data_IF_229696205379
#
_entry.id   IF_229696205379
#
_cell.length_a   1.000
_cell.length_b   1.000
_cell.length_c   1.000
_cell.angle_alpha   90.00
_cell.angle_beta   90.00
_cell.angle_gamma   90.00
#
_symmetry.space_group_name_H-M   'P 1'
#
loop_
_entity.id
_entity.type
_entity.pdbx_description
1 polymer ?
#
# COMPACT_ATOMS: atom_id res chain seq x y z
N UNK A 1 -41.92 -11.53 51.83
CA UNK A 1 -42.73 -12.95 51.40
C UNK A 1 -42.12 -12.83 50.15
N UNK A 2 -41.22 -13.74 49.90
CA UNK A 2 -41.63 -15.22 49.82
C UNK A 2 -42.71 -15.92 48.49
N UNK A 3 -42.12 -16.73 47.95
CA UNK A 3 -42.98 -17.82 47.04
C UNK A 3 -44.08 -18.11 45.86
N UNK A 4 -43.74 -18.36 44.93
CA UNK A 4 -44.43 -19.16 44.08
C UNK A 4 -44.29 -18.92 42.74
N UNK A 5 -43.72 -20.16 41.76
CA UNK A 5 -43.90 -20.92 41.39
C UNK A 5 -44.83 -21.45 40.07
N UNK A 6 -44.36 -21.85 38.90
CA UNK A 6 -44.72 -23.03 37.73
C UNK A 6 -44.29 -23.15 36.65
N UNK A 7 -43.83 -23.84 36.58
CA UNK A 7 -43.38 -25.13 35.25
C UNK A 7 -44.49 -25.47 34.82
N UNK A 8 -44.28 -25.98 33.44
CA UNK A 8 -44.01 -27.58 32.65
C UNK A 8 -43.08 -27.62 32.16
N UNK A 9 -41.71 -28.23 31.62
CA UNK A 9 -42.57 -30.02 31.16
C UNK A 9 -43.06 -30.40 30.23
N UNK A 10 -42.39 -30.81 29.01
CA UNK A 10 -41.95 -32.08 29.16
C UNK A 10 -41.79 -32.20 27.32
N UNK A 11 -40.51 -33.37 26.95
CA UNK A 11 -40.19 -34.51 26.51
C UNK A 11 -39.67 -33.93 24.78
N UNK A 12 -39.16 -34.43 23.98
CA UNK A 12 -38.37 -35.91 24.17
C UNK A 12 -37.32 -36.39 22.75
N UNK A 13 -36.69 -37.16 23.48
CA UNK A 13 -35.09 -37.85 23.07
C UNK A 13 -35.19 -38.27 21.32
N UNK A 14 -34.47 -38.27 20.41
CA UNK A 14 -34.48 -39.13 19.45
C UNK A 14 -32.72 -38.96 19.28
N UNK A 15 -32.27 -40.38 19.58
CA UNK A 15 -31.04 -41.30 19.50
C UNK A 15 -31.00 -42.43 18.22
N UNK A 16 -30.50 -42.33 17.00
CA UNK A 16 -30.41 -43.34 16.10
C UNK A 16 -29.04 -43.67 15.22
N UNK A 17 -28.70 -44.73 16.44
CA UNK A 17 -27.67 -45.75 16.00
C UNK A 17 -26.88 -45.62 14.71
N UNK A 18 -25.82 -45.90 14.87
CA UNK A 18 -25.03 -45.74 13.24
C UNK A 18 -24.35 -47.73 12.97
N UNK A 19 -24.67 -47.69 12.05
CA UNK A 19 -24.15 -49.09 11.30
C UNK A 19 -24.45 -49.21 9.88
N UNK A 20 -23.26 -48.89 9.09
CA UNK A 20 -22.72 -49.96 8.04
C UNK A 20 -22.76 -49.67 6.69
N UNK A 21 -22.28 -49.83 5.66
CA UNK A 21 -21.60 -49.55 3.99
C UNK A 21 -22.32 -50.13 3.09
N UNK A 22 -22.17 -49.49 2.01
CA UNK A 22 -22.68 -49.77 0.28
C UNK A 22 -21.96 -49.47 -0.24
N UNK A 23 -20.69 -49.22 -0.66
CA UNK A 23 -20.34 -48.06 -2.49
C UNK A 23 -19.47 -49.04 -3.18
N UNK A 24 -20.32 -49.80 -3.96
CA UNK A 24 -19.52 -50.03 -4.85
C UNK A 24 -20.37 -49.86 -6.36
N UNK A 25 -19.70 -48.98 -7.32
CA UNK A 25 -19.99 -48.72 -8.30
C UNK A 25 -18.99 -47.76 -8.89
N UNK A 26 -18.20 -47.84 -9.20
CA UNK A 26 -17.13 -47.30 -10.37
C UNK A 26 -17.47 -47.66 -11.75
N UNK A 27 -18.49 -46.57 -12.70
CA UNK A 27 -18.38 -46.48 -13.54
C UNK A 27 -17.64 -45.20 -14.34
N UNK A 28 -16.90 -45.07 -15.20
CA UNK A 28 -16.17 -44.81 -15.91
C UNK A 28 -17.30 -44.05 -16.88
N UNK A 29 -17.25 -42.23 -16.60
CA UNK A 29 -17.56 -41.61 -17.60
C UNK A 29 -16.25 -40.49 -18.38
N UNK A 30 -16.09 -41.16 -19.57
CA UNK A 30 -15.07 -40.46 -20.49
C UNK A 30 -16.24 -38.95 -20.82
N UNK A 31 -15.96 -37.88 -20.12
CA UNK A 31 -16.11 -36.33 -20.85
C UNK A 31 -15.09 -35.89 -21.98
N UNK A 32 -15.10 -36.04 -22.93
CA UNK A 32 -14.78 -35.15 -23.96
C UNK A 32 -15.03 -33.82 -23.79
N UNK A 33 -13.72 -32.94 -23.60
CA UNK A 33 -14.25 -31.39 -23.42
C UNK A 33 -13.86 -30.62 -24.85
N UNK A 34 -15.09 -30.11 -25.27
CA UNK A 34 -15.18 -28.68 -26.23
C UNK A 34 -14.22 -28.05 -26.15
N UNK A 35 -13.51 -27.62 -27.22
CA UNK A 35 -12.63 -26.02 -27.48
C UNK A 35 -13.58 -25.49 -27.24
N UNK A 36 -14.02 -24.92 -26.50
CA UNK A 36 -14.45 -23.47 -26.63
C UNK A 36 -13.51 -22.37 -26.68
N UNK A 37 -13.01 -21.68 -27.97
CA UNK A 37 -12.53 -20.37 -27.93
C UNK A 37 -13.00 -19.42 -27.49
N UNK A 38 -13.27 -18.90 -26.17
CA UNK A 38 -14.41 -17.98 -25.49
C UNK A 38 -13.33 -16.42 -26.62
N UNK A 39 -14.64 -16.26 -27.35
CA UNK A 39 -14.94 -14.71 -27.93
C UNK A 39 -14.92 -13.78 -27.08
N UNK A 40 -13.83 -13.01 -27.58
CA UNK A 40 -13.53 -11.65 -26.00
C UNK A 40 -14.95 -10.94 -26.27
N UNK A 41 -15.32 -10.61 -24.87
CA UNK A 41 -16.37 -10.12 -24.33
C UNK A 41 -16.01 -8.29 -25.14
N UNK A 42 -17.40 -8.15 -25.40
CA UNK A 42 -17.78 -6.33 -25.59
C UNK A 42 -16.41 -5.30 -25.33
N UNK A 43 -16.09 -5.60 -23.84
CA UNK A 43 -15.51 -4.64 -23.49
C UNK A 43 -13.83 -4.85 -23.81
N UNK A 44 -13.59 -6.29 -24.05
CA UNK A 44 -11.97 -6.46 -24.57
C UNK A 44 -11.92 -5.84 -25.43
N UNK A 45 -13.11 -6.14 -27.08
CA UNK A 45 -13.29 -5.52 -28.13
C UNK A 45 -12.79 -4.24 -28.10
N UNK A 46 -13.56 -3.44 -27.47
CA UNK A 46 -13.60 -1.71 -27.22
C UNK A 46 -12.37 -1.49 -27.11
N UNK A 47 -11.87 -1.86 -26.08
CA UNK A 47 -10.70 -1.71 -25.30
C UNK A 47 -9.25 -2.28 -26.51
N UNK A 48 -9.40 -3.13 -27.22
CA UNK A 48 -8.07 -3.19 -28.46
C UNK A 48 -8.69 -2.22 -29.47
N UNK A 49 -10.06 -1.99 -29.93
CA UNK A 49 -10.04 -1.01 -30.60
C UNK A 49 -9.54 0.67 -30.25
N UNK A 50 -9.65 1.01 -29.19
CA UNK A 50 -8.66 1.87 -28.62
C UNK A 50 -7.44 1.35 -28.44
N UNK A 51 -6.32 0.33 -28.62
CA UNK A 51 -5.38 0.73 -28.28
C UNK A 51 -5.01 0.45 -29.83
N UNK A 52 -5.84 -0.11 -30.83
CA UNK A 52 -5.26 -0.02 -32.53
C UNK A 52 -5.43 1.62 -32.76
N UNK A 53 -6.39 2.23 -32.91
CA UNK A 53 -6.91 3.25 -33.41
C UNK A 53 -6.43 4.73 -32.94
N UNK A 54 -5.89 4.71 -31.23
CA UNK A 54 -5.53 6.16 -30.75
C UNK A 54 -4.79 5.96 -30.64
N UNK A 55 -3.91 5.25 -29.98
CA UNK A 55 -2.21 4.39 -30.01
C UNK A 55 -1.37 5.45 -30.88
N UNK A 56 -1.09 5.06 -32.31
CA UNK A 56 -0.46 5.72 -33.10
C UNK A 56 -0.93 7.03 -33.29
N UNK A 57 -1.94 7.84 -32.76
CA UNK A 57 -2.48 9.49 -33.33
C UNK A 57 -1.40 9.91 -32.08
N UNK A 58 -1.51 9.23 -30.76
CA UNK A 58 -0.88 10.39 -29.51
C UNK A 58 0.64 9.49 -29.35
N UNK A 59 1.09 8.76 -29.93
CA UNK A 59 2.43 8.65 -30.03
C UNK A 59 3.05 9.62 -31.50
N UNK A 60 2.56 9.66 -32.49
CA UNK A 60 2.69 10.65 -33.45
C UNK A 60 2.83 12.44 -32.73
N UNK A 61 1.76 12.36 -32.01
CA UNK A 61 1.41 14.16 -31.52
C UNK A 61 2.63 14.30 -30.00
N UNK A 62 3.08 12.90 -29.13
CA UNK A 62 3.86 13.28 -28.55
C UNK A 62 5.71 13.35 -28.85
N UNK A 63 5.76 12.69 -29.89
CA UNK A 63 6.89 13.07 -30.61
C UNK A 63 7.34 14.09 -31.52
N UNK A 64 6.14 14.97 -31.62
CA UNK A 64 6.39 16.32 -32.43
C UNK A 64 6.49 17.45 -31.46
N UNK A 65 6.00 17.16 -30.08
CA UNK A 65 6.20 18.43 -29.03
C UNK A 65 7.59 17.63 -27.80
N UNK A 66 8.10 16.56 -27.97
CA UNK A 66 9.20 16.31 -27.74
C UNK A 66 10.52 17.06 -27.40
N UNK A 67 11.29 17.31 -26.63
CA UNK A 67 12.41 18.01 -26.92
C UNK A 67 13.55 17.13 -27.48
N UNK A 68 14.41 17.34 -27.78
CA UNK A 68 16.15 16.51 -28.62
C UNK A 68 16.35 15.82 -27.44
N UNK A 69 16.59 16.11 -26.51
CA UNK A 69 17.22 15.36 -25.27
C UNK A 69 16.01 14.54 -24.46
N UNK A 70 14.91 14.31 -24.98
CA UNK A 70 13.98 13.56 -24.29
C UNK A 70 13.55 12.16 -25.57
N UNK A 71 13.77 12.64 -27.02
CA UNK A 71 14.25 11.84 -27.92
C UNK A 71 15.24 10.80 -27.60
N UNK A 72 16.53 11.26 -27.42
CA UNK A 72 17.79 10.45 -26.90
C UNK A 72 17.53 9.24 -25.69
N UNK A 73 16.93 10.42 -24.55
CA UNK A 73 16.04 9.14 -23.51
C UNK A 73 15.31 8.05 -23.88
N UNK A 74 14.65 8.69 -24.89
CA UNK A 74 13.70 7.09 -25.23
C UNK A 74 14.52 5.86 -26.37
N UNK A 75 15.88 6.79 -26.64
CA UNK A 75 16.39 5.75 -27.50
C UNK A 75 17.44 4.45 -27.00
N UNK A 76 17.49 4.83 -25.77
CA UNK A 76 18.86 4.06 -24.97
C UNK A 76 18.51 2.91 -24.35
N UNK A 77 17.18 3.33 -23.56
CA UNK A 77 16.95 2.31 -22.52
C UNK A 77 15.15 2.32 -22.65
N UNK A 78 14.63 0.79 -22.96
CA UNK A 78 13.31 0.22 -23.16
C UNK A 78 11.93 1.57 -22.70
N UNK A 79 11.91 2.48 -23.77
CA UNK A 79 10.37 2.38 -24.07
C UNK A 79 8.98 1.83 -23.18
N UNK A 80 9.71 0.93 -22.99
CA UNK A 80 8.73 -0.01 -22.38
C UNK A 80 8.99 -0.07 -20.32
N UNK A 81 10.12 0.54 -20.11
CA UNK A 81 10.45 0.90 -18.45
C UNK A 81 9.83 1.98 -18.79
N UNK A 82 9.63 3.14 -19.37
CA UNK A 82 9.77 4.47 -19.45
C UNK A 82 8.50 4.40 -19.32
N UNK A 83 6.90 3.69 -20.08
CA UNK A 83 6.01 3.60 -20.60
C UNK A 83 5.29 2.93 -19.56
N UNK A 84 6.28 1.64 -18.84
CA UNK A 84 5.63 1.28 -17.32
C UNK A 84 5.91 2.10 -16.13
N UNK A 85 6.92 2.58 -16.05
CA UNK A 85 6.89 3.41 -14.84
C UNK A 85 6.37 4.90 -15.06
N UNK A 86 6.01 5.11 -16.58
CA UNK A 86 5.16 6.40 -16.68
C UNK A 86 4.10 6.00 -17.75
N UNK A 87 3.73 4.37 -17.03
CA UNK A 87 2.36 4.99 -17.38
C UNK A 87 1.23 5.76 -16.73
N UNK A 88 0.26 6.44 -17.26
CA UNK A 88 -0.21 7.56 -17.38
C UNK A 88 -0.63 7.54 -16.13
N UNK A 89 -0.49 8.69 -15.11
CA UNK A 89 -0.85 9.21 -13.87
C UNK A 89 -2.30 9.82 -14.40
N UNK A 90 -3.13 9.60 -15.96
CA UNK A 90 -3.75 10.50 -16.56
C UNK A 90 -5.02 9.50 -17.19
N UNK A 91 -5.52 8.64 -16.38
CA UNK A 91 -6.40 7.57 -17.01
C UNK A 91 -7.50 7.09 -15.64
N UNK A 92 -7.60 8.65 -15.12
CA UNK A 92 -9.08 8.61 -14.44
C UNK A 92 -9.98 9.42 -15.67
N UNK A 93 -11.42 8.89 -15.81
CA UNK A 93 -12.44 9.37 -16.85
C UNK A 93 -12.38 10.41 -16.05
N UNK A 94 -12.74 11.63 -16.50
CA UNK A 94 -13.24 13.56 -16.53
C UNK A 94 -14.36 13.30 -15.49
N UNK A 95 -15.51 12.16 -15.98
CA UNK A 95 -16.89 12.16 -15.26
C UNK A 95 -16.30 11.85 -14.11
N UNK A 96 -15.44 10.97 -13.38
CA UNK A 96 -15.06 10.69 -11.99
C UNK A 96 -14.33 11.61 -11.35
N UNK A 97 -13.41 12.51 -11.81
CA UNK A 97 -12.81 13.62 -11.25
C UNK A 97 -14.21 14.71 -11.16
N UNK A 98 -14.84 14.90 -11.93
CA UNK A 98 -15.98 15.91 -11.41
C UNK A 98 -17.03 15.37 -10.57
N UNK A 99 -17.42 14.21 -10.28
CA UNK A 99 -17.56 13.44 -9.19
C UNK A 99 -16.96 13.53 -7.83
N UNK A 100 -15.72 12.75 -7.95
CA UNK A 100 -14.85 13.21 -6.86
C UNK A 100 -14.70 15.21 -6.66
N UNK A 101 -14.61 15.91 -6.93
CA UNK A 101 -14.77 17.48 -7.00
C UNK A 101 -15.84 17.58 -6.15
N UNK A 102 -17.16 17.38 -7.08
CA UNK A 102 -18.35 17.71 -6.34
C UNK A 102 -18.57 16.81 -4.79
N UNK A 103 -17.66 15.92 -4.76
CA UNK A 103 -17.83 15.16 -3.40
C UNK A 103 -16.87 15.88 -2.10
N UNK A 104 -15.68 16.39 -3.06
CA UNK A 104 -14.75 16.96 -2.22
C UNK A 104 -15.41 18.53 -1.91
N UNK A 105 -16.22 19.41 -2.59
CA UNK A 105 -16.07 20.56 -2.35
C UNK A 105 -17.49 20.29 -1.39
N UNK A 106 -18.22 19.05 -1.13
CA UNK A 106 -19.29 19.32 -0.32
C UNK A 106 -18.91 19.15 1.17
N UNK A 107 -17.38 17.95 1.24
CA UNK A 107 -17.00 17.50 2.18
C UNK A 107 -16.22 18.76 3.08
N UNK A 108 -15.07 19.70 2.00
CA UNK A 108 -14.61 20.60 2.33
C UNK A 108 -15.16 21.97 3.46
N UNK A 109 -16.97 22.41 3.18
CA UNK A 109 -16.98 23.05 3.94
C UNK A 109 -17.31 22.43 5.24
N UNK A 110 -17.74 21.13 5.64
CA UNK A 110 -17.89 20.29 6.63
C UNK A 110 -16.11 20.02 7.13
N UNK A 111 -15.45 20.16 6.79
CA UNK A 111 -14.05 19.71 7.60
C UNK A 111 -13.52 21.04 8.21
N UNK A 112 -14.41 21.48 9.53
CA UNK A 112 -13.48 21.82 10.46
C UNK A 112 -12.83 21.20 10.95
N UNK A 113 -11.66 21.49 10.54
CA UNK A 113 -10.14 21.58 10.85
C UNK A 113 -10.21 21.01 12.74
N UNK A 114 -10.13 19.86 13.05
CA UNK A 114 -9.40 19.70 14.74
C UNK A 114 -8.65 20.03 15.12
N UNK A 115 -8.57 21.37 15.94
CA UNK A 115 -7.61 21.99 16.47
C UNK A 115 -6.55 20.74 16.68
N UNK A 116 -5.25 20.01 16.38
CA UNK A 116 -4.52 19.00 16.95
C UNK A 116 -4.09 19.64 18.16
N UNK A 117 -4.60 19.19 19.34
CA UNK A 117 -3.87 19.96 20.17
C UNK A 117 -2.85 18.46 21.42
N UNK A 118 -1.73 18.39 20.44
CA UNK A 118 -1.18 17.54 20.74
C UNK A 118 0.61 17.68 21.52
N UNK A 119 0.15 18.65 22.12
CA UNK A 119 1.45 19.43 22.90
C UNK A 119 1.64 18.96 24.27
N UNK A 120 0.30 18.30 24.86
CA UNK A 120 0.09 17.75 26.07
C UNK A 120 0.64 16.53 26.10
N UNK A 121 1.77 16.31 26.93
CA UNK A 121 1.94 15.16 27.97
C UNK A 121 1.21 14.60 28.33
N UNK A 122 -0.26 13.61 27.70
CA UNK A 122 -0.82 12.93 28.86
C UNK A 122 -0.14 11.64 29.05
N UNK A 123 1.17 11.63 29.91
CA UNK A 123 1.33 10.45 31.03
C UNK A 123 0.07 10.38 31.54
N UNK A 124 -0.69 8.93 31.37
CA UNK A 124 -2.00 8.39 32.43
C UNK A 124 -1.01 8.06 33.38
N UNK A 125 -1.32 8.45 34.62
CA UNK A 125 -0.49 8.03 36.08
C UNK A 125 -0.75 6.16 35.71
N UNK A 126 0.28 5.77 34.75
CA UNK A 126 0.38 4.40 34.65
C UNK A 126 0.34 3.19 36.27
N UNK A 127 -0.75 3.01 36.54
CA UNK A 127 -1.14 2.22 37.56
C UNK A 127 0.13 1.32 38.59
N UNK A 128 1.19 1.33 39.30
CA UNK A 128 2.66 0.35 39.79
C UNK A 128 1.35 -0.61 39.18
N UNK A 129 2.28 -1.66 39.05
CA UNK A 129 2.46 -2.61 38.27
C UNK A 129 1.59 -3.60 38.99
N UNK A 130 0.67 -4.31 39.41
CA UNK A 130 -0.15 -5.76 39.45
C UNK A 130 0.36 -6.58 38.98
N UNK A 131 1.19 -7.64 39.22
CA UNK A 131 1.51 -8.92 38.75
C UNK A 131 1.55 -9.01 37.36
N UNK A 132 2.80 -8.58 36.60
CA UNK A 132 3.11 -8.69 35.32
C UNK A 132 2.51 -10.27 34.88
N UNK A 133 2.42 -11.53 35.29
CA UNK A 133 2.46 -12.54 34.89
C UNK A 133 1.14 -13.33 33.92
N UNK A 134 0.26 -12.23 33.96
CA UNK A 134 -1.03 -12.68 33.15
C UNK A 134 -1.64 -11.88 32.12
N UNK A 135 -0.85 -11.63 31.03
CA UNK A 135 -1.64 -10.83 30.07
C UNK A 135 -2.07 -11.97 29.20
N UNK A 136 -3.39 -11.56 28.92
CA UNK A 136 -4.29 -12.92 28.29
C UNK A 136 -3.52 -13.02 27.00
N UNK A 137 -2.66 -14.51 26.08
CA UNK A 137 -2.20 -14.66 24.90
C UNK A 137 -3.05 -14.23 24.16
N UNK A 138 -4.55 -14.57 23.75
CA UNK A 138 -5.60 -14.31 23.16
C UNK A 138 -5.16 -12.65 22.81
N UNK A 139 -4.86 -11.92 23.68
CA UNK A 139 -5.32 -9.93 23.61
C UNK A 139 -3.70 -9.75 22.36
N UNK A 140 -2.37 -10.58 22.90
CA UNK A 140 -1.43 -10.60 21.95
C UNK A 140 -1.80 -10.75 20.64
N UNK A 141 -2.63 -12.09 19.86
CA UNK A 141 -2.50 -12.37 19.16
C UNK A 141 -3.57 -11.63 18.36
N UNK A 142 -4.82 -10.81 18.85
CA UNK A 142 -5.77 -10.36 18.40
C UNK A 142 -5.04 -8.73 18.14
N UNK A 143 -3.70 -8.36 18.96
CA UNK A 143 -3.01 -7.17 19.10
C UNK A 143 -1.98 -6.92 17.14
N UNK A 144 -1.75 -8.01 17.13
CA UNK A 144 -0.68 -8.92 16.06
C UNK A 144 -1.61 -9.27 14.82
N UNK A 145 -3.01 -9.42 14.87
CA UNK A 145 -3.70 -9.74 13.90
C UNK A 145 -4.08 -8.43 13.16
N UNK A 146 -4.67 -7.43 14.12
CA UNK A 146 -5.21 -5.89 14.03
C UNK A 146 -4.10 -5.03 13.31
N UNK A 147 -3.22 -5.44 13.35
CA UNK A 147 -1.68 -4.91 13.57
C UNK A 147 -1.46 -5.00 11.76
N UNK A 148 -1.76 -6.50 11.55
CA UNK A 148 -1.21 -7.12 10.48
C UNK A 148 -2.09 -6.64 9.16
N UNK A 149 -3.29 -6.51 9.55
CA UNK A 149 -4.64 -6.59 8.65
C UNK A 149 -4.91 -5.22 8.18
N UNK A 150 -4.01 -4.08 8.98
CA UNK A 150 -3.94 -2.64 9.01
C UNK A 150 -2.85 -2.22 7.94
N UNK A 151 -1.48 -2.99 8.32
CA UNK A 151 -0.77 -2.78 7.18
C UNK A 151 -0.96 -2.65 5.83
N UNK A 152 -1.61 -4.63 5.77
CA UNK A 152 -1.59 -4.81 4.31
C UNK A 152 -3.01 -4.15 4.10
N UNK A 153 -3.93 -3.28 4.58
CA UNK A 153 -4.91 -2.69 3.94
C UNK A 153 -3.93 -1.12 3.60
N UNK A 154 -3.11 -0.43 4.07
CA UNK A 154 -2.11 0.52 3.95
C UNK A 154 -1.70 0.24 2.66
N UNK A 155 -0.74 -1.19 1.82
CA UNK A 155 -0.53 -1.67 0.94
C UNK A 155 -1.31 -1.65 -0.12
N UNK A 156 -2.75 -1.96 0.47
CA UNK A 156 -3.74 -1.83 -0.46
C UNK A 156 -3.81 -1.00 -1.23
N UNK A 157 -3.84 0.78 -1.11
CA UNK A 157 -3.49 1.68 -1.35
C UNK A 157 -2.47 2.01 -2.84
N UNK A 158 -1.53 1.03 -2.71
CA UNK A 158 -0.29 0.59 -3.85
C UNK A 158 -0.10 -0.51 -4.84
N UNK A 159 -0.34 -0.25 -5.78
CA UNK A 159 -0.68 -1.05 -6.77
C UNK A 159 0.47 -1.11 -8.01
N UNK A 160 1.99 -2.09 -7.57
CA UNK A 160 2.53 -2.15 -8.45
C UNK A 160 3.83 -1.18 -8.06
N UNK A 161 3.86 0.20 -8.70
CA UNK A 161 4.56 1.37 -8.43
C UNK A 161 3.89 2.48 -8.16
N UNK A 162 2.32 2.20 -8.28
CA UNK A 162 1.80 3.35 -8.10
C UNK A 162 0.75 3.85 -6.95
N UNK A 163 0.88 5.27 -6.51
CA UNK A 163 0.45 4.93 -5.43
C UNK A 163 -1.16 5.70 -5.51
N UNK A 164 -2.60 5.18 -5.03
CA UNK A 164 -3.83 5.82 -4.94
C UNK A 164 -4.17 6.90 -4.49
N UNK A 165 -3.63 7.49 -4.28
CA UNK A 165 -3.78 9.12 -3.46
C UNK A 165 -4.68 9.18 -3.30
N UNK A 166 -5.54 9.50 -4.44
CA UNK A 166 -7.26 9.73 -4.21
C UNK A 166 -7.95 8.95 -3.15
N UNK A 167 -7.95 7.43 -3.70
CA UNK A 167 -8.62 6.25 -3.14
C UNK A 167 -7.96 6.32 -0.98
N UNK A 168 -6.94 6.61 -1.37
CA UNK A 168 -6.06 6.77 -0.03
C UNK A 168 -6.83 8.39 0.44
N UNK A 169 -6.89 9.13 0.08
CA UNK A 169 -7.74 10.40 0.71
C UNK A 169 -8.87 10.35 1.48
N UNK A 170 -9.95 9.69 0.42
CA UNK A 170 -11.28 9.34 0.20
C UNK A 170 -11.63 8.39 1.65
N UNK A 171 -10.32 7.46 2.14
CA UNK A 171 -10.12 6.67 3.45
C UNK A 171 -9.57 6.93 4.51
N UNK A 172 -8.74 8.46 4.76
CA UNK A 172 -7.59 9.01 5.39
C UNK A 172 -8.51 8.93 6.79
N UNK A 173 -9.20 9.24 7.15
CA UNK A 173 -9.95 9.84 7.97
C UNK A 173 -10.31 8.11 9.33
N UNK A 174 -10.93 7.25 8.36
CA UNK A 174 -10.89 5.66 8.68
C UNK A 174 -10.06 5.42 9.33
N UNK A 175 -8.70 5.57 8.62
CA UNK A 175 -7.23 4.80 8.24
C UNK A 175 -6.80 5.38 9.66
N UNK A 176 -6.95 7.02 10.09
CA UNK A 176 -6.58 7.13 11.41
C UNK A 176 -7.19 7.08 12.69
N UNK A 177 -8.95 6.29 12.60
CA UNK A 177 -9.22 6.12 13.81
C UNK A 177 -8.56 4.77 14.05
N UNK A 178 -8.51 4.03 12.95
CA UNK A 178 -8.05 2.75 12.87
C UNK A 178 -6.59 2.29 13.50
N UNK A 179 -5.77 3.04 13.04
CA UNK A 179 -4.61 3.86 13.76
C UNK A 179 -4.43 3.93 14.92
N UNK A 180 -5.31 4.48 15.65
CA UNK A 180 -5.59 4.80 17.27
C UNK A 180 -6.14 3.95 17.77
N UNK A 181 -7.00 2.93 17.86
CA UNK A 181 -7.59 1.71 18.37
C UNK A 181 -6.35 0.93 18.32
N UNK A 182 -5.70 0.71 17.23
CA UNK A 182 -4.88 -0.28 17.02
C UNK A 182 -3.47 0.05 18.57
N UNK A 183 -3.24 1.38 18.16
CA UNK A 183 -2.25 2.26 19.15
C UNK A 183 -3.01 1.51 20.64
N UNK A 184 -4.01 1.85 21.24
CA UNK A 184 -4.36 1.70 22.15
C UNK A 184 -4.29 0.42 22.50
N UNK A 185 -4.85 -0.74 21.50
CA UNK A 185 -4.82 -2.06 22.19
C UNK A 185 -3.26 -2.79 21.95
N UNK A 186 -2.32 -2.12 21.42
CA UNK A 186 -0.33 -2.39 21.43
C UNK A 186 -0.33 -1.85 22.60
N UNK A 187 -0.36 -0.52 22.85
CA UNK A 187 0.04 -0.24 23.70
C UNK A 187 -0.42 -0.96 25.56
N UNK A 188 -1.47 -1.46 25.61
CA UNK A 188 -2.05 -2.39 26.79
C UNK A 188 -0.93 -3.76 26.94
N UNK A 189 -0.21 -4.52 25.97
CA UNK A 189 0.56 -5.02 25.64
C UNK A 189 2.10 -4.88 25.25
N UNK A 190 2.52 -4.09 24.72
CA UNK A 190 3.62 -3.25 24.64
C UNK A 190 5.11 -3.59 25.34
N UNK A 191 4.48 -3.34 26.73
CA UNK A 191 5.59 -3.34 27.36
C UNK A 191 6.15 -4.61 27.39
N UNK A 192 6.17 -5.73 27.04
CA UNK A 192 6.78 -6.91 26.83
C UNK A 192 7.06 -7.56 25.53
N UNK A 193 6.46 -6.69 24.47
CA UNK A 193 6.47 -6.95 23.34
C UNK A 193 6.81 -6.18 22.01
N UNK A 194 8.12 -6.31 22.40
CA UNK A 194 9.10 -5.25 21.55
C UNK A 194 8.53 -5.29 20.12
N UNK A 195 8.31 -6.56 19.22
CA UNK A 195 7.86 -6.18 18.02
C UNK A 195 6.70 -6.24 17.96
N UNK A 196 5.66 -6.09 18.60
CA UNK A 196 4.63 -5.17 17.85
C UNK A 196 4.46 -3.75 18.44
N UNK A 197 5.46 -3.22 18.97
CA UNK A 197 6.03 -1.82 19.19
C UNK A 197 6.50 -1.45 18.02
N UNK A 198 7.58 -2.24 17.03
CA UNK A 198 8.17 -2.04 16.09
C UNK A 198 7.54 -2.00 14.79
N UNK A 199 6.52 -3.32 14.39
CA UNK A 199 5.70 -3.23 13.54
C UNK A 199 4.63 -2.29 13.56
N UNK A 200 4.11 -1.45 14.94
CA UNK A 200 3.25 -0.35 15.10
C UNK A 200 3.80 0.89 14.46
N UNK A 201 5.17 0.93 14.89
CA UNK A 201 5.87 2.45 14.50
C UNK A 201 5.84 2.14 12.81
N UNK A 202 6.26 1.36 12.22
CA UNK A 202 6.56 0.82 11.11
C UNK A 202 4.91 1.48 10.24
N UNK A 203 3.67 0.81 10.96
CA UNK A 203 2.83 1.80 9.74
C UNK A 203 1.91 2.89 10.50
N UNK A 204 2.62 3.33 11.46
CA UNK A 204 2.33 4.54 11.94
C UNK A 204 3.18 5.74 10.76
N UNK A 205 4.09 5.00 10.54
CA UNK A 205 5.09 5.90 9.79
C UNK A 205 4.82 5.39 8.30
N UNK A 206 4.19 4.65 7.81
CA UNK A 206 3.77 4.01 6.46
C UNK A 206 2.59 4.92 6.19
N UNK A 207 1.47 4.90 7.38
CA UNK A 207 0.12 6.18 7.36
C UNK A 207 0.64 7.81 7.46
N UNK A 208 1.67 7.92 7.86
CA UNK A 208 2.19 9.54 7.36
C UNK A 208 2.85 9.66 6.80
N UNK A 209 3.59 8.70 6.25
CA UNK A 209 4.17 9.01 4.84
C UNK A 209 2.90 9.03 3.82
N UNK A 210 2.03 8.32 3.76
CA UNK A 210 1.11 8.07 2.36
C UNK A 210 0.16 9.15 2.76
N UNK A 211 -0.02 10.06 3.66
CA UNK A 211 -0.44 11.02 4.07
C UNK A 211 -0.07 12.29 3.66
N UNK A 212 1.05 12.65 4.11
CA UNK A 212 1.84 13.54 3.40
C UNK A 212 2.07 13.62 1.83
N UNK A 213 2.08 12.20 1.18
CA UNK A 213 2.90 12.20 0.11
C UNK A 213 0.84 12.48 -0.92
N UNK A 214 0.23 12.04 -0.02
CA UNK A 214 -1.20 12.50 -0.90
C UNK A 214 -1.42 14.07 -0.71
N UNK A 215 -0.96 15.12 0.09
CA UNK A 215 -1.04 16.34 0.40
C UNK A 215 0.16 16.72 -0.41
N UNK A 216 1.28 16.32 -1.18
CA UNK A 216 2.30 16.84 -1.79
C UNK A 216 1.96 16.52 -2.79
N UNK A 217 1.37 15.30 -3.51
CA UNK A 217 0.42 14.90 -4.55
C UNK A 217 -0.74 15.72 -5.41
N UNK A 218 -1.26 16.82 -4.64
CA UNK A 218 -1.87 17.89 -4.36
C UNK A 218 -1.15 19.31 -5.54
N UNK A 219 -0.12 19.74 -4.16
CA UNK A 219 0.59 20.80 -4.57
C UNK A 219 0.94 20.93 -5.76
N UNK A 220 1.92 19.71 -6.29
CA UNK A 220 2.66 19.51 -7.43
C UNK A 220 1.68 18.63 -8.33
N UNK A 221 0.78 19.93 -9.94
CA UNK A 221 0.32 20.02 -10.54
C UNK A 221 0.60 18.91 -11.65
N UNK A 222 0.42 18.38 -12.86
CA UNK A 222 0.60 17.60 -14.14
C UNK A 222 1.41 18.35 -15.10
N UNK A 223 1.32 19.76 -14.73
CA UNK A 223 2.02 20.65 -15.25
C UNK A 223 3.51 21.22 -15.23
N UNK A 224 4.49 20.71 -16.28
CA UNK A 224 6.14 21.04 -16.60
C UNK A 224 6.59 19.48 -15.89
N UNK A 225 7.79 19.11 -16.73
CA UNK A 225 8.98 18.27 -16.07
C UNK A 225 8.76 17.90 -14.86
N UNK A 226 9.22 19.04 -14.08
CA UNK A 226 9.86 19.25 -13.15
C UNK A 226 8.79 18.62 -12.04
N UNK A 227 7.85 19.52 -11.84
CA UNK A 227 6.56 18.74 -11.37
C UNK A 227 6.34 17.11 -11.41
N UNK A 228 6.28 16.28 -12.61
CA UNK A 228 5.96 15.38 -13.23
C UNK A 228 6.97 14.46 -12.40
N UNK A 229 8.20 15.20 -12.20
CA UNK A 229 9.27 14.12 -11.45
C UNK A 229 9.35 14.28 -10.03
N UNK A 230 8.76 15.29 -9.88
CA UNK A 230 8.66 15.47 -8.28
C UNK A 230 7.09 14.79 -7.95
N UNK A 231 6.21 14.43 -8.51
CA UNK A 231 4.99 13.40 -8.49
C UNK A 231 5.81 12.18 -8.16
N UNK A 232 6.37 11.90 -9.17
CA UNK A 232 7.26 10.64 -9.70
C UNK A 232 8.06 9.76 -8.42
N UNK A 233 8.75 10.70 -7.70
CA UNK A 233 9.57 10.32 -6.91
C UNK A 233 8.74 10.36 -5.21
N UNK A 234 7.76 10.99 -4.87
CA UNK A 234 7.00 10.81 -3.96
C UNK A 234 6.32 9.57 -4.13
N UNK A 235 5.60 9.15 -5.38
CA UNK A 235 4.62 7.84 -5.73
C UNK A 235 5.80 7.03 -5.20
N UNK A 236 7.07 6.69 -5.88
CA UNK A 236 7.87 5.78 -5.71
C UNK A 236 8.51 6.02 -4.03
N UNK A 237 8.61 6.59 -3.37
CA UNK A 237 8.58 6.53 -2.12
C UNK A 237 7.76 5.61 -0.80
N UNK A 238 6.86 6.03 -1.27
CA UNK A 238 5.37 5.44 -0.72
C UNK A 238 5.43 3.72 -1.29
N UNK A 239 5.57 3.61 -2.87
CA UNK A 239 6.07 2.37 -3.30
C UNK A 239 7.06 1.15 -2.45
N UNK A 240 8.26 1.83 -2.16
CA UNK A 240 8.95 1.44 -1.75
C UNK A 240 8.50 0.87 -0.24
N UNK A 241 8.25 2.01 0.60
CA UNK A 241 7.64 1.75 1.76
C UNK A 241 6.59 0.25 1.72
N UNK A 242 5.85 -0.11 0.76
CA UNK A 242 5.00 -1.33 0.38
C UNK A 242 5.53 -2.37 0.16
N UNK A 243 6.93 -2.53 -0.05
CA UNK A 243 7.12 -3.85 -0.29
C UNK A 243 7.68 -4.59 0.35
N UNK A 244 7.49 -4.72 1.86
CA UNK A 244 8.04 -5.12 2.98
C UNK A 244 8.45 -6.81 2.91
N UNK A 245 8.80 -7.13 3.46
CA UNK A 245 9.90 -8.69 3.30
C UNK A 245 9.14 -9.12 4.31
N UNK A 246 8.25 -10.36 3.98
CA UNK A 246 7.46 -10.97 5.37
C UNK A 246 9.08 -11.89 6.07
N UNK A 247 8.69 -11.61 7.22
CA UNK A 247 9.49 -12.02 8.22
C UNK A 247 9.91 -13.63 7.81
N UNK A 248 9.20 -14.49 7.26
CA UNK A 248 9.18 -15.39 6.70
C UNK A 248 8.84 -15.98 5.11
N UNK A 249 9.81 -14.90 4.42
CA UNK A 249 9.70 -14.99 3.31
C UNK A 249 10.49 -15.95 2.56
N UNK A 250 9.87 -16.65 1.22
CA UNK A 250 10.79 -17.74 0.58
C UNK A 250 11.27 -16.93 0.28
N UNK A 251 12.22 -17.90 -0.34
CA UNK A 251 13.95 -17.59 -1.32
C UNK A 251 13.92 -16.83 -2.20
N UNK A 252 12.36 -17.36 -3.18
CA UNK A 252 11.85 -16.45 -4.57
C UNK A 252 11.73 -14.97 -4.07
N UNK A 253 10.54 -14.84 -3.17
CA UNK A 253 9.93 -13.72 -2.38
C UNK A 253 11.14 -12.55 -2.06
N UNK A 254 12.22 -13.35 -1.74
CA UNK A 254 13.40 -12.29 -1.15
C UNK A 254 14.32 -12.06 -3.03
N UNK A 255 14.34 -13.10 -3.64
CA UNK A 255 15.00 -12.74 -5.17
C UNK A 255 14.22 -11.99 -5.72
N UNK A 256 12.87 -11.86 -5.97
CA UNK A 256 12.06 -10.88 -6.58
C UNK A 256 11.82 -9.41 -5.89
N UNK A 257 12.12 -9.15 -4.48
CA UNK A 257 11.98 -8.11 -3.42
C UNK A 257 13.82 -7.36 -4.46
N UNK A 258 14.45 -8.30 -4.12
CA UNK A 258 16.51 -7.66 -4.58
C UNK A 258 15.52 -7.25 -6.18
N UNK A 259 15.12 -7.66 -6.97
CA UNK A 259 14.91 -7.53 -8.41
C UNK A 259 14.30 -6.06 -8.42
N UNK A 260 13.21 -6.04 -7.71
CA UNK A 260 12.59 -4.89 -7.59
C UNK A 260 13.25 -3.54 -7.18
N UNK A 261 13.93 -3.46 -6.01
CA UNK A 261 15.09 -2.44 -5.44
C UNK A 261 15.96 -2.29 -6.53
N UNK A 262 16.83 -3.22 -7.59
CA UNK A 262 17.52 -3.06 -8.50
C UNK A 262 16.71 -2.40 -9.30
N UNK A 263 15.78 -2.38 -9.82
CA UNK A 263 14.70 -1.80 -10.58
C UNK A 263 14.49 -0.03 -10.36
N UNK A 264 14.31 -0.20 -8.81
CA UNK A 264 14.02 1.19 -8.28
C UNK A 264 15.19 2.36 -8.01
N UNK A 265 16.22 1.37 -7.93
CA UNK A 265 17.74 2.05 -7.89
C UNK A 265 18.25 2.59 -9.47
N UNK A 266 17.59 2.04 -10.45
CA UNK A 266 17.59 2.58 -11.64
C UNK A 266 17.02 3.21 -12.43
N UNK A 267 15.55 3.25 -11.74
CA UNK A 267 14.98 4.96 -11.74
C UNK A 267 15.01 5.79 -11.23
N UNK A 268 15.87 5.72 -10.22
CA UNK A 268 16.37 7.37 -9.28
C UNK A 268 16.93 7.76 -10.05
N UNK A 269 17.95 6.48 -10.20
CA UNK A 269 19.43 7.34 -11.31
C UNK A 269 19.03 7.83 -12.17
N UNK A 270 18.42 7.40 -12.77
CA UNK A 270 17.69 8.11 -14.58
C UNK A 270 16.40 9.58 -14.40
N UNK A 271 15.92 9.31 -13.03
CA UNK A 271 15.40 10.66 -12.56
C UNK A 271 16.27 11.89 -12.25
N UNK A 272 17.16 11.10 -11.48
CA UNK A 272 17.93 11.75 -10.55
C UNK A 272 19.20 12.72 -12.09
N UNK A 273 19.46 12.08 -12.86
CA UNK A 273 19.95 12.66 -14.16
C UNK A 273 19.07 13.64 -14.91
N UNK A 274 17.77 13.20 -15.22
CA UNK A 274 16.58 14.29 -16.42
C UNK A 274 16.58 15.02 -15.01
N UNK A 275 16.49 15.05 -14.10
CA UNK A 275 16.31 16.31 -13.28
C UNK A 275 17.06 17.80 -13.19
N UNK A 276 18.33 17.09 -13.26
CA UNK A 276 19.57 17.89 -13.23
C UNK A 276 20.00 18.37 -15.29
N UNK A 277 19.11 18.15 -15.63
CA UNK A 277 18.72 19.20 -17.04
C UNK A 277 18.42 19.35 -17.13
N UNK A 278 17.06 19.96 -16.41
CA UNK A 278 16.17 20.63 -16.35
C UNK A 278 16.61 22.17 -16.25
N UNK A 279 16.39 22.99 -16.76
CA UNK A 279 16.45 24.71 -16.81
C UNK A 279 15.81 25.58 -16.23
N UNK A 280 15.77 26.16 -15.45
CA UNK A 280 14.64 27.20 -15.28
C UNK A 280 13.88 26.75 -14.31
N UNK A 281 14.14 25.68 -13.61
CA UNK A 281 13.37 24.76 -11.99
C UNK A 281 13.44 25.88 -11.14
N UNK A 282 11.67 26.13 -10.25
CA UNK A 282 11.59 26.80 -9.43
C UNK A 282 12.13 26.02 -8.22
N UNK A 283 13.35 26.77 -7.35
CA UNK A 283 13.32 26.66 -6.43
C UNK A 283 13.06 25.04 -5.17
N UNK A 284 11.51 26.01 -5.20
CA UNK A 284 10.75 24.69 -4.32
C UNK A 284 10.41 23.18 -5.24
N UNK A 285 10.86 22.89 -5.88
CA UNK A 285 10.44 21.99 -7.24
C UNK A 285 11.57 21.14 -6.63
N UNK A 286 13.01 21.56 -6.99
CA UNK A 286 14.26 20.97 -6.89
C UNK A 286 14.47 20.82 -5.07
N UNK A 287 14.01 21.59 -4.35
CA UNK A 287 14.53 21.44 -3.05
C UNK A 287 13.51 19.86 -2.46
N UNK A 288 12.25 19.78 -3.15
CA UNK A 288 11.58 18.62 -2.95
C UNK A 288 11.89 17.67 -3.63
N UNK A 289 12.39 17.55 -4.25
CA UNK A 289 12.79 16.61 -5.40
C UNK A 289 14.25 16.03 -5.09
N UNK A 290 15.04 16.90 -4.39
CA UNK A 290 16.09 16.35 -3.67
C UNK A 290 15.77 15.83 -2.34
N UNK A 291 15.04 16.32 -1.65
CA UNK A 291 14.90 15.74 -0.65
C UNK A 291 14.12 14.23 -0.36
N UNK A 292 13.25 14.15 -1.11
CA UNK A 292 12.21 13.00 -1.51
C UNK A 292 13.48 11.73 -2.24
N UNK A 293 14.25 12.00 -3.34
CA UNK A 293 15.19 11.47 -3.93
C UNK A 293 16.17 10.65 -2.73
N UNK A 294 16.44 11.69 -1.79
CA UNK A 294 17.67 11.19 -0.58
C UNK A 294 16.44 10.06 0.33
N UNK A 295 15.33 10.53 0.36
CA UNK A 295 14.79 9.14 1.09
C UNK A 295 14.89 8.09 0.23
N UNK A 296 14.51 7.88 -0.64
CA UNK A 296 14.25 6.95 -1.98
C UNK A 296 15.61 6.02 -1.66
N UNK A 297 16.64 7.17 -1.44
CA UNK A 297 18.28 6.35 -1.56
C UNK A 297 18.83 5.86 -0.56
N UNK A 298 18.28 6.44 0.87
CA UNK A 298 18.76 5.80 1.61
C UNK A 298 18.10 4.50 2.12
N UNK A 299 16.25 4.43 1.67
CA UNK A 299 15.78 3.14 1.99
C UNK A 299 16.33 2.04 1.24
N UNK A 300 16.80 2.33 -0.38
CA UNK A 300 17.10 1.45 -1.48
C UNK A 300 18.69 1.13 -0.78
N UNK A 301 19.46 1.99 0.04
CA UNK A 301 20.89 1.28 0.53
C UNK A 301 20.71 0.74 1.90
N UNK A 302 19.87 1.05 2.67
CA UNK A 302 19.73 0.73 3.38
C UNK A 302 19.68 -1.16 4.04
N UNK A 303 18.53 -1.17 2.93
CA UNK A 303 18.35 -2.47 3.08
C UNK A 303 18.73 -3.57 1.86
N UNK A 304 20.48 -3.14 1.07
CA UNK A 304 21.26 -4.01 0.52
C UNK A 304 22.17 -3.87 1.15
N UNK A 305 22.40 -3.29 2.79
CA UNK A 305 23.37 -3.61 3.43
C UNK A 305 23.37 -4.08 4.66
N UNK A 306 22.54 -4.48 4.80
CA UNK A 306 21.95 -5.50 5.74
C UNK A 306 22.46 -6.93 5.83
N UNK A 307 22.40 -7.05 4.42
CA UNK A 307 22.43 -8.66 3.89
C UNK A 307 23.96 -9.07 4.13
N UNK A 308 24.86 -8.45 3.71
CA UNK A 308 26.40 -8.22 3.38
C UNK A 308 27.56 -8.62 5.12
N UNK A 309 27.05 -9.69 5.53
CA UNK A 309 28.13 -10.10 6.90
C UNK A 309 27.84 -9.43 8.07
N UNK A 310 27.00 -9.30 8.80
CA UNK A 310 26.91 -9.12 10.31
C UNK A 310 26.71 -9.94 10.75
N UNK A 311 28.03 -10.99 11.64
CA UNK A 311 28.01 -11.64 12.30
C UNK A 311 28.19 -11.09 14.22
N UNK A 312 27.91 -10.20 13.81
CA UNK A 312 27.14 -9.17 15.70
C UNK A 312 26.44 -9.01 15.87
N UNK A 313 25.82 -9.45 17.03
CA UNK A 313 24.50 -9.44 17.32
C UNK A 313 24.10 -8.02 16.98
N UNK A 314 23.05 -7.30 16.67
CA UNK A 314 22.05 -6.26 16.84
C UNK A 314 21.43 -6.02 15.40
N UNK A 315 19.95 -7.18 15.46
CA UNK A 315 19.28 -7.06 14.11
C UNK A 315 18.63 -5.78 14.56
N UNK A 316 18.83 -4.50 14.99
CA UNK A 316 17.81 -3.69 15.30
C UNK A 316 17.67 -2.47 14.03
N UNK A 317 18.04 -3.15 12.71
CA UNK A 317 17.56 -2.46 11.22
C UNK A 317 16.35 -3.24 10.79
N UNK A 318 16.10 -4.32 11.18
CA UNK A 318 14.92 -4.93 10.67
C UNK A 318 13.53 -4.67 11.70
N UNK A 319 13.67 -3.86 12.75
CA UNK A 319 12.63 -3.60 13.66
C UNK A 319 11.93 -2.57 12.97
N UNK A 320 12.42 -1.77 11.39
CA UNK A 320 11.35 -0.65 10.96
C UNK A 320 10.55 -1.67 10.48
N UNK A 321 10.34 -2.76 10.01
CA UNK A 321 9.15 -3.49 9.20
C UNK A 321 8.84 -4.47 9.65
#
# INVERSE_FOLDING_TARGET
>A
MILGLFLPSRRGYGISDPTKPNFAHSQEIQTEIPKFLSKPSASERHLQTIKANHLPSLLSTYLTFSTPAMKLFLSGVSVALFWTAIRPCNAYPTSEIESLKAYFSENRANARTPATPYDGVFRPDIPSYVGVSDIPQQLIEEADQHLEAFIDHLKSFVHHTEFESGLFEAQRNRSATELHQITVLVERVAPFRRPLTGRLRFATHMFRTMEKASDDMRDYGLSGTDNLLVRCIIQLNVALLALPVKPNASQLEIATYRQNLTQFRRVLNSWSALFATLSGVPLKSREKFEHELSGAEVYVAGIGGAHKGSKRGGLDFFFFC
#
